data_IF_136212262905
#
_entry.id   IF_136212262905
#
_cell.length_a   1.000
_cell.length_b   1.000
_cell.length_c   1.000
_cell.angle_alpha   90.00
_cell.angle_beta   90.00
_cell.angle_gamma   90.00
#
_symmetry.space_group_name_H-M   'P 1'
#
loop_
_entity.id
_entity.type
_entity.pdbx_description
1 polymer ?
#
# COMPACT_ATOMS: atom_id res chain seq x y z
N UNK A 1 -8.88 -21.36 -21.46
CA UNK A 1 -8.48 -20.06 -20.15
C UNK A 1 -10.18 -19.66 -20.30
N UNK A 2 -11.56 -20.06 -19.30
CA UNK A 2 -12.69 -19.46 -19.87
C UNK A 2 -12.57 -17.59 -19.95
N UNK A 3 -13.62 -17.49 -20.94
CA UNK A 3 -14.01 -15.87 -20.82
C UNK A 3 -14.23 -15.04 -20.05
N UNK A 4 -15.12 -15.94 -18.98
CA UNK A 4 -15.17 -15.05 -17.28
C UNK A 4 -13.85 -15.03 -16.62
N UNK A 5 -12.73 -15.93 -17.06
CA UNK A 5 -11.63 -15.68 -16.16
C UNK A 5 -10.88 -13.98 -17.00
N UNK A 6 -10.91 -14.46 -17.87
CA UNK A 6 -10.31 -12.70 -18.97
C UNK A 6 -10.77 -12.08 -18.60
N UNK A 7 -11.91 -11.75 -18.54
CA UNK A 7 -12.74 -10.50 -17.91
C UNK A 7 -12.82 -10.22 -17.09
N UNK A 8 -13.08 -11.21 -15.42
CA UNK A 8 -12.19 -10.85 -14.38
C UNK A 8 -10.62 -10.07 -13.84
N UNK A 9 -10.50 -10.77 -14.76
CA UNK A 9 -8.49 -10.33 -14.69
C UNK A 9 -8.60 -8.74 -15.40
N UNK A 10 -9.29 -8.40 -16.72
CA UNK A 10 -9.27 -7.00 -17.42
C UNK A 10 -9.16 -6.38 -16.48
N UNK A 11 -10.91 -6.33 -15.51
CA UNK A 11 -11.57 -5.44 -14.95
C UNK A 11 -11.01 -5.64 -13.35
N UNK A 12 -10.11 -6.30 -13.08
CA UNK A 12 -8.95 -6.10 -11.79
C UNK A 12 -7.38 -5.24 -12.18
N UNK A 13 -7.02 -5.06 -13.35
CA UNK A 13 -6.49 -4.46 -13.98
C UNK A 13 -6.25 -3.47 -14.38
N UNK A 14 -7.83 -2.68 -14.46
CA UNK A 14 -8.11 -1.73 -15.04
C UNK A 14 -8.32 -0.72 -13.36
N UNK A 15 -9.19 -1.55 -12.58
CA UNK A 15 -8.98 -0.87 -11.29
C UNK A 15 -7.40 -0.32 -10.48
N UNK A 16 -6.25 -1.30 -10.35
CA UNK A 16 -4.95 -1.44 -10.06
C UNK A 16 -4.83 0.08 -11.17
N UNK A 17 -4.97 0.05 -12.13
CA UNK A 17 -4.29 1.30 -12.90
C UNK A 17 -5.10 2.73 -12.55
N UNK A 18 -6.30 2.39 -12.40
CA UNK A 18 -7.24 4.02 -11.63
C UNK A 18 -6.25 3.93 -10.50
N UNK A 19 -6.71 2.86 -9.45
CA UNK A 19 -5.98 3.31 -8.28
C UNK A 19 -4.35 3.94 -8.22
N UNK A 20 -3.33 3.31 -8.96
CA UNK A 20 -1.99 3.65 -9.36
C UNK A 20 -2.48 5.38 -9.67
N UNK A 21 -2.96 5.53 -10.84
CA UNK A 21 -3.09 7.14 -11.42
C UNK A 21 -3.46 7.89 -9.91
N UNK A 22 -4.63 7.28 -9.16
CA UNK A 22 -5.33 8.23 -7.72
C UNK A 22 -3.65 8.52 -6.66
N UNK A 23 -3.18 7.34 -6.49
CA UNK A 23 -2.06 7.85 -5.68
C UNK A 23 -0.88 8.35 -6.15
N UNK A 24 -0.32 8.43 -7.38
CA UNK A 24 0.29 9.18 -8.30
C UNK A 24 -0.03 10.89 -8.19
N UNK A 25 -1.38 10.92 -8.57
CA UNK A 25 -1.68 12.23 -8.31
C UNK A 25 -1.75 12.79 -6.68
N UNK A 26 -2.19 12.09 -5.68
CA UNK A 26 -1.94 12.55 -4.13
C UNK A 26 -0.44 12.63 -3.72
N UNK A 27 0.39 11.85 -4.33
CA UNK A 27 1.49 11.43 -3.97
C UNK A 27 2.23 13.31 -4.54
N UNK A 28 1.59 13.66 -5.67
CA UNK A 28 1.94 14.61 -6.17
C UNK A 28 1.57 16.23 -5.98
N UNK A 29 0.59 16.08 -5.28
CA UNK A 29 -0.11 17.33 -4.53
C UNK A 29 0.68 17.34 -3.38
N UNK A 30 0.73 16.39 -2.60
CA UNK A 30 1.95 16.32 -1.36
C UNK A 30 3.08 16.46 -1.25
N UNK A 31 3.62 16.44 -2.24
CA UNK A 31 4.89 16.82 -2.60
C UNK A 31 5.16 18.29 -2.72
N UNK A 32 4.01 18.96 -3.99
CA UNK A 32 3.82 20.22 -4.61
C UNK A 32 3.93 20.77 -3.70
N UNK A 33 2.55 20.80 -3.18
CA UNK A 33 2.24 21.57 -2.27
C UNK A 33 2.75 22.15 -1.07
N UNK A 34 3.37 21.06 -0.37
CA UNK A 34 3.79 20.90 1.42
C UNK A 34 5.35 21.30 1.31
N UNK A 35 5.88 19.55 1.09
CA UNK A 35 7.23 19.46 0.74
C UNK A 35 7.76 20.85 -0.21
N UNK A 36 7.99 21.11 -1.39
CA UNK A 36 8.39 21.83 -1.75
C UNK A 36 8.17 23.38 -1.50
N UNK A 37 6.86 23.61 -1.16
CA UNK A 37 6.69 25.09 -0.53
C UNK A 37 7.69 25.28 0.31
N UNK A 38 7.87 23.91 1.58
CA UNK A 38 8.74 24.09 2.87
C UNK A 38 10.32 24.38 2.28
N UNK A 39 10.68 24.11 1.19
CA UNK A 39 12.10 24.08 0.29
C UNK A 39 12.89 22.71 1.36
N UNK A 40 12.19 21.15 1.83
CA UNK A 40 11.89 20.16 1.74
C UNK A 40 12.02 19.46 1.01
N UNK A 41 13.44 18.41 1.22
CA UNK A 41 13.79 17.22 0.35
C UNK A 41 12.45 16.20 0.48
N UNK A 42 12.45 15.35 -0.38
CA UNK A 42 11.43 14.07 -1.03
C UNK A 42 12.19 12.74 -0.30
N UNK A 43 11.63 11.42 -0.11
CA UNK A 43 12.32 10.27 -0.13
C UNK A 43 12.53 10.19 -1.62
N UNK A 44 13.81 8.93 -1.55
CA UNK A 44 14.07 8.17 -2.15
C UNK A 44 14.63 8.59 -3.45
N UNK A 45 14.82 8.45 -4.91
CA UNK A 45 15.20 9.12 -5.97
C UNK A 45 14.31 10.63 -6.36
N UNK A 46 13.61 10.66 -5.94
CA UNK A 46 12.52 12.04 -5.64
C UNK A 46 13.83 12.88 -4.81
N UNK A 47 14.00 12.63 -3.33
CA UNK A 47 14.94 13.04 -2.83
C UNK A 47 16.05 13.78 -3.71
N UNK A 48 16.79 12.90 -4.41
CA UNK A 48 17.92 13.30 -5.04
C UNK A 48 17.58 13.91 -6.34
N UNK A 49 16.59 13.78 -6.59
CA UNK A 49 16.06 14.85 -8.29
C UNK A 49 15.68 15.78 -7.65
N UNK A 50 15.05 15.84 -6.44
CA UNK A 50 14.73 17.83 -5.68
C UNK A 50 16.62 18.31 -5.42
N UNK A 51 17.45 17.12 -4.79
CA UNK A 51 19.04 18.45 -4.89
C UNK A 51 19.33 18.48 -6.09
N UNK A 52 19.34 17.37 -7.17
CA UNK A 52 19.72 18.02 -8.45
C UNK A 52 19.16 19.27 -8.90
N UNK A 53 17.35 19.18 -8.74
CA UNK A 53 16.95 20.45 -9.60
C UNK A 53 17.06 21.53 -8.35
N UNK A 54 17.38 21.46 -7.19
CA UNK A 54 18.10 23.21 -6.17
C UNK A 54 19.18 23.53 -6.61
N UNK A 55 20.20 22.81 -6.87
CA UNK A 55 21.61 22.91 -7.29
C UNK A 55 21.92 23.21 -8.55
N UNK A 56 21.57 22.33 -9.71
CA UNK A 56 22.16 22.49 -11.08
C UNK A 56 20.73 22.98 -11.77
N UNK A 57 19.37 23.18 -11.16
CA UNK A 57 18.66 23.72 -11.91
C UNK A 57 17.88 22.96 -12.87
N UNK A 58 18.08 21.29 -12.75
CA UNK A 58 17.71 20.01 -13.70
C UNK A 58 15.94 20.10 -13.70
N UNK A 59 15.06 19.98 -14.28
CA UNK A 59 13.88 19.68 -13.87
C UNK A 59 13.92 18.44 -13.50
N UNK A 60 13.48 18.45 -12.06
CA UNK A 60 12.87 17.30 -11.09
C UNK A 60 12.23 15.99 -11.58
N UNK A 61 11.81 16.27 -12.84
CA UNK A 61 10.72 15.14 -13.80
C UNK A 61 11.63 14.54 -14.67
N UNK A 62 12.31 15.14 -15.19
CA UNK A 62 13.39 15.09 -16.25
C UNK A 62 14.85 13.85 -15.63
N UNK A 63 15.03 13.94 -14.71
CA UNK A 63 16.33 13.92 -13.50
C UNK A 63 15.38 12.20 -13.12
N UNK A 64 13.90 12.39 -12.48
CA UNK A 64 13.60 11.10 -12.05
C UNK A 64 13.55 10.07 -13.22
N UNK A 65 12.90 10.19 -14.25
CA UNK A 65 12.89 8.97 -15.10
C UNK A 65 14.05 8.37 -15.81
N UNK A 66 15.63 9.55 -15.76
CA UNK A 66 16.39 8.73 -15.90
C UNK A 66 17.19 7.96 -15.05
N UNK A 67 17.04 8.47 -14.13
CA UNK A 67 17.64 7.47 -13.07
C UNK A 67 16.52 5.88 -12.46
N UNK A 68 15.88 6.32 -12.80
CA UNK A 68 14.22 5.18 -12.62
C UNK A 68 14.76 3.95 -14.11
N UNK A 69 15.43 4.69 -15.03
CA UNK A 69 15.58 3.55 -16.05
C UNK A 69 16.38 2.54 -15.49
N UNK A 70 18.15 2.48 -15.38
CA UNK A 70 18.50 1.18 -14.31
C UNK A 70 17.20 0.71 -13.51
N UNK A 71 17.17 1.17 -12.51
CA UNK A 71 15.91 0.83 -11.33
C UNK A 71 14.71 0.01 -12.28
N UNK A 72 14.45 0.31 -13.05
CA UNK A 72 13.65 -0.92 -14.24
C UNK A 72 13.98 -2.25 -14.35
N UNK A 73 15.11 -2.17 -14.80
CA UNK A 73 15.76 -3.07 -15.22
C UNK A 73 16.25 -3.98 -14.17
N UNK A 74 16.57 -3.55 -12.73
CA UNK A 74 16.57 -4.68 -11.48
C UNK A 74 15.09 -4.99 -10.78
N UNK A 75 13.97 -4.33 -11.55
CA UNK A 75 12.74 -4.26 -11.09
C UNK A 75 12.36 -5.36 -11.90
N UNK A 76 12.79 -5.34 -13.40
CA UNK A 76 12.38 -6.44 -13.68
C UNK A 76 12.49 -7.82 -13.71
N UNK A 77 14.33 -8.09 -13.16
CA UNK A 77 14.91 -9.22 -13.09
C UNK A 77 14.70 -9.83 -11.62
N UNK A 78 14.44 -9.02 -10.28
CA UNK A 78 13.73 -9.42 -9.27
C UNK A 78 12.33 -9.68 -8.64
N UNK A 79 11.66 -8.26 -9.44
CA UNK A 79 10.24 -8.48 -8.87
C UNK A 79 9.19 -8.94 -9.87
N UNK A 80 10.16 -9.41 -11.33
CA UNK A 80 8.97 -9.63 -12.47
C UNK A 80 8.35 -8.75 -13.80
N UNK A 81 7.84 -9.37 -14.75
CA UNK A 81 7.11 -8.40 -15.50
C UNK A 81 5.93 -7.58 -15.05
N UNK A 82 5.22 -8.13 -14.42
CA UNK A 82 4.04 -7.12 -14.07
C UNK A 82 4.05 -6.32 -13.14
N UNK A 83 4.73 -6.55 -12.16
CA UNK A 83 5.24 -5.23 -11.01
C UNK A 83 6.11 -4.56 -11.92
N UNK A 84 6.99 -4.30 -12.79
CA UNK A 84 7.74 -3.69 -13.50
C UNK A 84 6.66 -2.80 -14.49
N UNK A 85 5.53 -3.41 -14.85
CA UNK A 85 5.13 -2.41 -15.89
C UNK A 85 4.07 -1.57 -15.40
N UNK A 86 3.49 -1.98 -13.88
CA UNK A 86 3.02 -1.09 -13.35
C UNK A 86 3.49 0.25 -12.46
N UNK A 87 5.09 -0.92 -12.44
CA UNK A 87 6.45 0.27 -11.98
C UNK A 87 6.25 1.67 -12.90
N UNK A 88 6.67 1.04 -14.53
CA UNK A 88 7.09 2.16 -15.63
C UNK A 88 5.77 2.92 -15.32
N UNK A 89 3.92 2.81 -15.61
CA UNK A 89 3.08 3.44 -15.80
C UNK A 89 3.28 3.91 -14.35
N UNK A 90 3.11 4.14 -13.14
CA UNK A 90 3.50 4.60 -11.81
C UNK A 90 4.21 5.58 -11.95
N UNK A 91 5.47 5.17 -12.72
CA UNK A 91 6.28 6.55 -12.66
C UNK A 91 6.12 7.44 -13.52
N UNK A 92 5.71 7.35 -14.89
CA UNK A 92 4.98 7.91 -15.75
C UNK A 92 4.40 9.21 -15.26
N UNK A 93 3.60 8.38 -14.68
CA UNK A 93 2.39 9.09 -14.46
C UNK A 93 2.41 10.01 -13.30
N UNK A 94 3.52 9.87 -12.00
CA UNK A 94 3.67 10.66 -11.43
C UNK A 94 4.53 11.88 -11.93
N UNK A 95 5.23 11.93 -12.70
CA UNK A 95 6.26 12.25 -13.22
C UNK A 95 5.21 13.54 -14.05
N UNK A 96 4.75 13.57 -14.70
CA UNK A 96 3.62 14.09 -15.12
C UNK A 96 2.73 14.78 -14.34
N UNK A 97 2.41 13.91 -13.36
CA UNK A 97 1.28 14.89 -12.27
C UNK A 97 2.36 15.83 -11.78
N UNK A 98 3.47 15.48 -11.20
CA UNK A 98 4.32 16.21 -10.39
C UNK A 98 4.72 17.93 -11.93
N UNK A 99 4.85 17.43 -13.01
CA UNK A 99 4.85 19.00 -13.30
C UNK A 99 3.53 19.59 -13.56
N UNK A 100 2.25 19.21 -13.41
CA UNK A 100 1.22 19.44 -13.77
C UNK A 100 0.62 20.27 -12.45
N UNK A 101 0.94 19.26 -11.50
CA UNK A 101 0.60 20.54 -10.23
C UNK A 101 1.68 20.89 -9.65
N UNK A 102 2.67 21.29 -10.14
CA UNK A 102 4.08 22.24 -9.80
C UNK A 102 3.32 23.65 -9.73
N UNK A 103 2.57 24.31 -10.76
CA UNK A 103 1.91 25.75 -10.70
C UNK A 103 0.99 25.81 -9.34
N UNK A 104 0.82 24.70 -8.65
CA UNK A 104 -0.10 25.39 -7.16
C UNK A 104 0.91 25.18 -6.14
N UNK A 105 2.43 24.97 -6.05
CA UNK A 105 3.12 25.09 -5.17
C UNK A 105 2.71 26.25 -4.17
N UNK A 106 2.45 27.83 -4.77
CA UNK A 106 2.05 28.71 -4.11
C UNK A 106 0.98 29.41 -3.69
N UNK A 107 0.07 28.02 -4.23
CA UNK A 107 -1.56 27.86 -3.73
C UNK A 107 -1.63 28.44 -1.91
N UNK A 108 -0.66 27.49 -1.03
CA UNK A 108 -1.03 27.64 -0.03
C UNK A 108 -0.50 28.72 0.86
N UNK A 109 -0.91 29.54 1.41
CA UNK A 109 -0.08 30.67 2.45
C UNK A 109 0.35 30.35 3.71
N UNK A 110 0.58 28.91 4.06
CA UNK A 110 1.35 27.94 5.42
C UNK A 110 2.30 28.24 5.26
N UNK A 111 3.06 29.10 6.68
CA UNK A 111 4.20 28.94 6.97
C UNK A 111 4.54 28.16 7.48
N UNK A 112 4.29 27.12 8.99
CA UNK A 112 4.27 26.36 9.61
C UNK A 112 4.93 25.14 8.79
N UNK A 113 6.06 25.00 9.23
CA UNK A 113 6.99 23.79 8.84
C UNK A 113 6.79 22.30 9.31
N UNK A 114 5.75 22.22 10.50
CA UNK A 114 5.57 21.11 11.08
C UNK A 114 4.54 20.51 10.58
N UNK A 115 3.39 21.72 10.21
CA UNK A 115 2.10 21.80 9.61
C UNK A 115 2.37 21.19 8.19
N UNK A 116 3.13 21.82 7.39
CA UNK A 116 3.61 21.19 6.22
C UNK A 116 4.42 19.84 6.10
N UNK A 117 4.82 19.26 7.00
CA UNK A 117 5.53 17.96 6.63
C UNK A 117 4.54 17.14 7.23
N UNK A 118 3.44 17.17 8.20
CA UNK A 118 2.63 16.32 8.70
C UNK A 118 1.39 16.14 7.04
N UNK A 119 0.96 16.85 6.71
CA UNK A 119 0.41 16.99 5.31
C UNK A 119 0.72 16.75 4.29
N UNK A 120 2.39 16.60 4.22
CA UNK A 120 2.72 16.60 2.88
C UNK A 120 3.30 14.89 2.94
N UNK A 121 3.53 14.49 4.02
CA UNK A 121 3.52 13.25 4.45
C UNK A 121 2.50 12.52 4.68
N UNK A 122 1.64 12.61 4.90
CA UNK A 122 0.18 11.94 5.14
C UNK A 122 -0.23 11.96 3.32
N UNK A 123 -0.10 12.54 2.69
CA UNK A 123 -0.60 12.62 0.99
C UNK A 123 0.35 11.97 0.47
N UNK A 124 1.70 12.20 0.82
CA UNK A 124 2.34 11.34 0.43
C UNK A 124 2.33 9.86 0.54
N UNK A 125 2.49 9.40 1.94
CA UNK A 125 2.25 8.18 2.44
C UNK A 125 0.64 7.86 1.91
N UNK A 126 -0.87 8.00 1.81
CA UNK A 126 -1.63 7.66 1.69
C UNK A 126 -1.73 7.20 -0.30
N UNK A 127 -0.68 8.47 -1.04
CA UNK A 127 -0.40 8.20 -2.35
C UNK A 127 0.52 6.77 -2.47
N UNK A 128 1.47 6.78 -1.84
CA UNK A 128 2.46 5.61 -1.80
C UNK A 128 1.96 4.04 -1.65
N UNK A 129 1.01 4.70 -0.85
CA UNK A 129 0.81 3.14 0.13
C UNK A 129 -0.90 2.25 -1.64
N UNK A 130 -0.73 3.13 -2.36
CA UNK A 130 -2.49 2.82 -2.92
C UNK A 130 -1.87 2.45 -4.18
N UNK A 131 -0.63 3.02 -4.53
CA UNK A 131 0.29 2.40 -5.20
C UNK A 131 0.46 1.29 -5.37
N UNK A 132 1.46 0.95 -4.14
CA UNK A 132 2.15 -0.74 -3.56
C UNK A 132 1.18 -1.45 -3.86
N UNK A 133 0.41 -1.11 -3.02
CA UNK A 133 -1.37 -2.25 -2.45
C UNK A 133 -1.83 -2.52 -4.12
N UNK A 134 -1.21 -1.99 -5.31
CA UNK A 134 -1.60 -2.37 -6.37
C UNK A 134 -0.42 -3.01 -7.27
N UNK A 135 0.59 -3.35 -7.02
CA UNK A 135 1.48 -3.92 -7.66
C UNK A 135 2.37 -2.85 -8.35
N UNK A 136 2.54 -2.00 -8.14
CA UNK A 136 3.17 -0.59 -8.79
C UNK A 136 4.10 -0.10 -7.79
N UNK A 137 5.16 0.67 -8.27
CA UNK A 137 6.07 1.49 -7.73
C UNK A 137 5.86 2.78 -8.37
N UNK A 138 6.15 3.80 -7.25
CA UNK A 138 6.50 5.15 -8.13
C UNK A 138 7.96 5.05 -8.86
N UNK A 139 8.75 4.20 -8.48
CA UNK A 139 9.86 4.02 -8.79
C UNK A 139 11.09 4.03 -7.74
N UNK A 140 12.07 5.00 -7.99
CA UNK A 140 13.23 4.71 -7.07
C UNK A 140 14.07 3.80 -6.30
N UNK A 141 14.42 4.60 -5.35
CA UNK A 141 15.17 3.64 -4.12
C UNK A 141 13.93 2.70 -3.59
N UNK A 142 12.63 2.90 -3.56
CA UNK A 142 11.46 2.18 -2.94
C UNK A 142 12.01 0.51 -4.10
N UNK A 143 12.22 0.63 -5.48
CA UNK A 143 12.46 -0.75 -5.56
C UNK A 143 13.27 -1.73 -4.75
N UNK A 144 14.40 -1.02 -4.68
CA UNK A 144 15.26 -1.22 -4.04
C UNK A 144 14.84 -2.53 -2.69
N UNK A 145 14.36 -1.50 -1.70
CA UNK A 145 13.49 -2.00 -0.64
C UNK A 145 12.45 -2.96 -0.59
N UNK A 146 11.54 -2.62 -1.88
CA UNK A 146 10.53 -3.84 -2.45
C UNK A 146 11.45 -5.49 -3.08
N UNK A 147 12.75 -5.07 -3.42
CA UNK A 147 13.19 -6.23 -3.92
C UNK A 147 14.15 -7.24 -2.60
N UNK A 148 14.58 -5.91 -1.46
CA UNK A 148 15.20 -6.82 -0.41
C UNK A 148 14.09 -7.53 0.52
N UNK A 149 12.80 -7.16 0.58
CA UNK A 149 11.70 -7.38 0.90
C UNK A 149 11.47 -8.88 0.63
N UNK A 150 11.55 -8.75 -0.86
CA UNK A 150 11.25 -10.10 -1.52
C UNK A 150 11.71 -11.22 -1.52
N UNK A 151 13.34 -10.52 -1.09
CA UNK A 151 14.61 -11.53 -0.85
C UNK A 151 14.53 -11.98 0.40
N UNK A 152 13.88 -11.38 1.13
CA UNK A 152 13.98 -11.63 3.01
C UNK A 152 12.99 -11.49 3.50
N UNK A 153 11.91 -12.05 3.84
CA UNK A 153 10.53 -11.48 4.37
C UNK A 153 10.60 -10.98 6.05
N UNK A 154 11.97 -11.26 6.21
CA UNK A 154 12.25 -10.48 7.67
C UNK A 154 12.24 -8.87 7.68
N UNK A 155 12.61 -8.66 6.59
CA UNK A 155 12.40 -6.84 6.63
C UNK A 155 11.56 -6.42 6.06
N UNK A 156 10.95 -5.53 7.04
CA UNK A 156 9.56 -4.19 6.35
C UNK A 156 10.28 -3.49 5.12
N UNK A 157 9.35 -3.33 4.24
CA UNK A 157 9.35 -2.30 3.08
C UNK A 157 9.96 -0.65 4.03
N UNK A 158 9.27 -0.28 4.71
CA UNK A 158 9.32 1.39 5.13
C UNK A 158 10.36 1.05 6.12
N UNK A 159 10.54 0.10 6.85
CA UNK A 159 12.26 0.45 7.60
C UNK A 159 13.38 0.36 6.70
N UNK A 160 13.06 -0.81 5.75
CA UNK A 160 13.75 -0.78 4.81
C UNK A 160 14.52 0.88 4.15
N UNK A 161 13.21 1.56 3.34
CA UNK A 161 13.22 2.20 2.76
C UNK A 161 14.01 3.79 3.84
N UNK A 162 12.74 3.67 4.52
CA UNK A 162 13.46 4.57 5.78
C UNK A 162 15.00 4.64 6.04
N UNK A 163 15.60 3.68 6.72
CA UNK A 163 16.86 4.09 6.31
C UNK A 163 18.14 4.03 5.34
N UNK A 164 17.81 3.50 4.16
CA UNK A 164 18.31 4.32 2.90
C UNK A 164 18.43 5.84 2.85
N UNK A 165 16.80 6.53 3.10
CA UNK A 165 16.47 7.65 3.26
C UNK A 165 17.55 8.38 4.15
N UNK A 166 17.74 8.04 5.36
CA UNK A 166 18.93 8.37 6.43
C UNK A 166 20.17 8.93 5.52
N UNK A 167 20.49 8.09 4.86
CA UNK A 167 22.07 8.54 4.37
C UNK A 167 22.11 9.42 3.34
N UNK A 168 20.73 9.61 2.31
CA UNK A 168 20.84 10.51 1.10
C UNK A 168 20.21 11.68 1.93
N UNK A 169 19.82 12.09 3.00
CA UNK A 169 19.15 13.02 3.95
C UNK A 169 20.28 13.68 4.69
N UNK A 170 21.14 12.54 5.19
CA UNK A 170 22.42 12.96 5.64
C UNK A 170 23.14 13.70 4.73
N UNK A 171 23.57 13.42 3.41
CA UNK A 171 24.12 14.02 2.54
C UNK A 171 23.59 15.08 2.36
N UNK A 172 22.49 15.37 2.30
CA UNK A 172 21.46 16.68 1.33
C UNK A 172 21.54 17.89 2.75
N UNK A 173 21.43 17.15 3.98
CA UNK A 173 21.95 18.07 5.56
C UNK A 173 22.87 18.94 4.97
N UNK A 174 24.17 18.38 4.26
CA UNK A 174 25.60 19.62 3.71
C UNK A 174 25.07 20.86 2.94
N UNK A 175 24.13 20.56 2.30
CA UNK A 175 23.35 21.89 1.04
C UNK A 175 22.40 22.21 1.45
N UNK A 176 21.42 21.67 2.21
CA UNK A 176 20.33 21.89 2.70
C UNK A 176 19.78 22.64 3.97
N UNK A 177 21.30 22.83 5.36
CA UNK A 177 20.79 22.94 6.72
C UNK A 177 19.96 21.50 7.77
N UNK A 178 21.15 21.43 8.55
CA UNK A 178 20.53 20.31 9.73
C UNK A 178 18.45 19.96 9.84
N UNK A 179 18.16 21.32 9.50
CA UNK A 179 16.99 22.03 10.31
C UNK A 179 16.03 21.40 9.09
N UNK A 180 16.10 21.49 8.08
CA UNK A 180 15.24 21.21 6.81
C UNK A 180 15.52 19.06 6.33
N UNK A 181 16.34 18.70 6.79
CA UNK A 181 16.96 17.42 6.85
C UNK A 181 16.45 16.90 7.82
N UNK A 182 16.46 17.06 9.28
CA UNK A 182 15.52 16.58 10.49
C UNK A 182 13.55 16.97 9.76
N UNK A 183 12.98 18.13 9.49
CA UNK A 183 12.04 18.07 8.95
C UNK A 183 11.66 17.29 8.08
N UNK A 184 12.86 17.00 6.87
CA UNK A 184 12.53 15.76 6.04
C UNK A 184 12.15 14.29 6.36
N UNK A 185 13.02 14.41 7.28
CA UNK A 185 13.27 12.74 8.14
C UNK A 185 11.83 12.86 8.72
N UNK A 186 11.17 13.42 9.15
CA UNK A 186 10.36 13.32 9.86
C UNK A 186 9.05 13.16 8.96
N UNK A 187 8.52 14.21 8.23
CA UNK A 187 7.90 13.87 6.78
C UNK A 187 8.12 12.26 5.89
N UNK A 188 8.97 11.97 6.34
CA UNK A 188 9.21 10.53 5.46
C UNK A 188 8.96 9.64 6.35
N UNK A 189 8.69 9.52 7.45
CA UNK A 189 8.67 8.96 8.77
C UNK A 189 6.93 8.75 9.05
N UNK A 190 6.33 9.89 8.84
CA UNK A 190 4.87 9.49 8.58
C UNK A 190 4.68 9.23 7.08
N UNK A 191 5.04 9.41 6.27
CA UNK A 191 5.04 9.13 5.04
C UNK A 191 4.81 7.56 4.99
N UNK A 192 5.80 6.92 5.62
CA UNK A 192 6.07 5.40 5.19
C UNK A 192 4.67 4.88 6.19
N UNK A 193 4.61 5.42 8.03
CA UNK A 193 3.72 5.09 8.68
C UNK A 193 2.68 4.99 8.14
N UNK A 194 1.79 5.93 7.09
CA UNK A 194 0.94 6.03 6.58
C UNK A 194 0.43 4.89 5.45
N UNK A 195 1.95 4.82 4.55
CA UNK A 195 1.90 3.91 3.54
C UNK A 195 1.28 2.43 4.31
N UNK A 196 1.82 1.92 5.29
CA UNK A 196 1.90 0.74 5.65
C UNK A 196 0.82 0.62 6.33
N UNK A 197 -0.58 1.07 7.11
CA UNK A 197 -1.19 1.17 7.27
C UNK A 197 -2.50 1.47 6.36
N UNK A 198 -2.00 1.72 4.98
CA UNK A 198 -2.77 2.14 3.39
C UNK A 198 -2.42 0.51 3.38
N UNK A 199 -1.94 -0.39 2.78
CA UNK A 199 -1.06 -1.74 2.69
C UNK A 199 -1.41 -2.51 3.23
N UNK A 200 -1.78 -2.51 4.65
CA UNK A 200 -2.63 -3.45 5.45
C UNK A 200 -4.13 -3.35 5.05
N UNK A 201 -4.14 -2.11 5.16
CA UNK A 201 -5.49 -1.77 5.09
C UNK A 201 -6.66 -2.13 4.12
N UNK A 202 -5.70 -2.24 2.91
CA UNK A 202 -6.11 -2.82 1.73
C UNK A 202 -6.08 -4.34 1.55
N UNK A 203 -5.42 -5.13 2.14
CA UNK A 203 -5.05 -6.26 2.24
C UNK A 203 -5.35 -7.23 3.53
N UNK A 204 -5.82 -6.77 4.72
CA UNK A 204 -6.48 -7.13 5.49
C UNK A 204 -7.25 -8.47 5.36
N UNK A 205 -6.96 -9.03 5.79
CA UNK A 205 -7.83 -10.44 5.87
C UNK A 205 -7.67 -11.26 7.33
N UNK A 206 -9.09 -11.11 7.56
CA UNK A 206 -9.91 -11.38 8.98
C UNK A 206 -10.01 -13.06 8.96
N UNK A 207 -9.64 -13.24 10.05
CA UNK A 207 -10.15 -15.07 10.32
C UNK A 207 -11.50 -14.72 11.01
N UNK A 208 -12.74 -15.44 11.02
CA UNK A 208 -13.92 -15.01 11.37
C UNK A 208 -14.21 -16.87 11.65
N UNK A 209 -14.39 -16.71 12.95
CA UNK A 209 -15.16 -18.28 13.65
C UNK A 209 -16.12 -18.31 14.15
N UNK A 210 -17.33 -18.82 14.06
CA UNK A 210 -18.86 -18.80 13.98
C UNK A 210 -18.63 -20.27 14.66
N UNK A 211 -19.50 -19.96 16.04
CA UNK A 211 -20.60 -21.17 16.24
C UNK A 211 -21.93 -20.86 16.61
N UNK A 212 -22.47 -21.95 15.51
CA UNK A 212 -23.67 -21.97 15.25
C UNK A 212 -24.38 -23.68 15.52
N UNK A 213 -25.33 -23.51 15.61
CA UNK A 213 -26.28 -25.10 15.62
C UNK A 213 -27.23 -24.60 13.80
N UNK A 214 -26.61 -23.90 12.90
CA UNK A 214 -26.94 -23.98 11.28
C UNK A 214 -25.55 -24.23 10.10
N UNK A 215 -24.56 -24.70 10.98
CA UNK A 215 -23.54 -24.87 10.09
C UNK A 215 -23.52 -25.32 9.05
N UNK A 216 -24.65 -25.96 8.41
CA UNK A 216 -24.71 -26.34 6.49
C UNK A 216 -25.47 -25.10 6.07
N UNK A 217 -26.15 -24.69 6.42
CA UNK A 217 -27.22 -23.65 5.51
C UNK A 217 -26.46 -22.85 5.98
N UNK A 218 -25.53 -22.15 6.82
CA UNK A 218 -24.48 -21.15 7.14
C UNK A 218 -23.08 -21.33 6.06
N UNK A 219 -22.66 -22.03 6.06
CA UNK A 219 -21.67 -22.90 5.33
C UNK A 219 -22.18 -22.38 3.72
N UNK A 220 -23.12 -23.32 3.56
CA UNK A 220 -23.87 -22.82 2.08
C UNK A 220 -23.55 -21.47 1.34
N UNK A 221 -24.80 -21.01 2.44
CA UNK A 221 -24.82 -19.43 1.96
C UNK A 221 -22.95 -18.80 1.65
N UNK A 222 -22.47 -19.47 2.72
CA UNK A 222 -20.89 -18.86 2.89
C UNK A 222 -20.60 -18.76 1.54
N UNK A 223 -20.13 -20.01 0.93
CA UNK A 223 -19.61 -20.23 -0.39
C UNK A 223 -20.52 -20.20 -1.35
N UNK A 224 -21.28 -19.69 -1.47
CA UNK A 224 -22.52 -18.91 -2.40
C UNK A 224 -22.21 -17.62 -2.67
N UNK A 225 -22.37 -16.96 -1.47
CA UNK A 225 -22.28 -15.51 -1.64
C UNK A 225 -20.80 -14.90 -1.44
N UNK A 226 -20.09 -15.63 -0.45
CA UNK A 226 -18.67 -14.97 -0.62
C UNK A 226 -17.67 -15.73 -1.26
N UNK A 227 -17.73 -16.40 -1.79
CA UNK A 227 -17.04 -17.38 -3.11
C UNK A 227 -15.79 -18.04 -2.06
N UNK A 228 -15.95 -17.87 -0.61
CA UNK A 228 -15.37 -18.92 0.32
C UNK A 228 -15.49 -20.15 0.99
N UNK A 229 -14.15 -20.34 0.63
CA UNK A 229 -14.37 -22.16 1.70
C UNK A 229 -14.48 -21.50 3.09
N UNK A 230 -15.18 -22.52 3.47
CA UNK A 230 -14.73 -22.88 5.17
C UNK A 230 -14.17 -24.33 5.40
N UNK A 231 -14.53 -24.26 7.01
CA UNK A 231 -13.59 -25.84 7.61
C UNK A 231 -14.57 -25.63 9.02
N UNK A 232 -15.02 -26.92 8.79
CA UNK A 232 -15.86 -27.32 9.98
C UNK A 232 -14.60 -27.74 11.02
N UNK A 233 -14.33 -26.74 12.25
CA UNK A 233 -14.12 -27.33 13.43
C UNK A 233 -14.64 -28.39 14.60
N UNK A 234 -14.53 -29.21 15.19
CA UNK A 234 -15.56 -29.88 15.77
C UNK A 234 -14.92 -29.42 17.47
N UNK A 235 -15.72 -29.09 18.51
CA UNK A 235 -15.10 -28.61 19.70
C UNK A 235 -16.45 -29.32 20.78
N UNK A 236 -16.16 -29.02 21.90
CA UNK A 236 -17.00 -29.67 23.20
C UNK A 236 -17.63 -28.52 23.69
N UNK A 237 -18.79 -28.26 24.00
CA UNK A 237 -19.17 -26.99 24.88
C UNK A 237 -18.30 -27.39 26.41
N UNK A 238 -17.51 -26.36 27.31
CA UNK A 238 -17.14 -27.15 28.30
C UNK A 238 -18.24 -26.91 29.60
N UNK A 239 -18.81 -26.02 29.37
CA UNK A 239 -20.25 -25.82 30.41
C UNK A 239 -21.49 -26.82 29.48
N UNK A 240 -22.02 -26.58 28.78
CA UNK A 240 -22.85 -27.50 28.07
C UNK A 240 -22.77 -29.11 28.04
N UNK A 241 -21.18 -29.58 27.66
CA UNK A 241 -20.92 -30.57 27.71
C UNK A 241 -21.48 -31.46 26.14
N UNK A 242 -22.20 -30.39 25.31
CA UNK A 242 -22.85 -30.79 24.09
C UNK A 242 -21.54 -30.74 23.13
N UNK A 243 -21.44 -31.40 21.80
CA UNK A 243 -20.49 -30.89 20.73
C UNK A 243 -21.01 -30.01 20.00
N UNK A 244 -20.02 -29.24 19.54
CA UNK A 244 -20.45 -28.22 18.86
C UNK A 244 -19.53 -27.85 17.75
N UNK A 245 -20.11 -27.29 16.55
CA UNK A 245 -19.62 -27.31 15.35
C UNK A 245 -18.83 -25.51 15.19
N UNK A 246 -17.61 -25.21 15.02
CA UNK A 246 -17.32 -23.91 14.90
C UNK A 246 -16.94 -24.01 13.52
N UNK A 247 -17.56 -23.12 12.20
CA UNK A 247 -17.01 -22.62 11.21
C UNK A 247 -15.53 -22.15 11.00
N UNK A 248 -15.00 -22.34 10.73
CA UNK A 248 -13.38 -21.67 10.64
C UNK A 248 -13.26 -21.10 8.97
N UNK A 249 -13.67 -19.99 8.53
CA UNK A 249 -13.98 -19.11 7.36
C UNK A 249 -12.66 -17.90 7.78
N UNK A 250 -11.69 -17.55 6.15
CA UNK A 250 -11.17 -16.83 6.25
C UNK A 250 -12.04 -15.42 5.15
N UNK A 251 -12.32 -14.70 5.05
CA UNK A 251 -12.40 -13.57 4.73
C UNK A 251 -11.98 -11.94 4.31
N UNK A 252 -11.50 -11.24 3.17
CA UNK A 252 -11.14 -10.21 2.88
C UNK A 252 -12.17 -9.20 4.49
N UNK A 253 -11.11 -7.76 4.73
CA UNK A 253 -12.08 -7.32 4.96
C UNK A 253 -13.32 -6.37 4.82
N UNK A 254 -13.39 -6.39 3.21
CA UNK A 254 -14.53 -5.80 2.56
C UNK A 254 -15.63 -6.82 2.61
N UNK A 255 -15.80 -8.19 2.65
CA UNK A 255 -16.31 -9.22 2.87
C UNK A 255 -16.86 -9.46 4.03
N UNK A 256 -16.01 -8.59 5.28
CA UNK A 256 -16.95 -8.67 6.36
C UNK A 256 -18.06 -8.00 6.64
N UNK A 257 -18.75 -6.91 6.47
CA UNK A 257 -20.31 -6.49 6.20
C UNK A 257 -20.72 -7.54 5.85
N UNK A 258 -20.55 -7.87 4.94
CA UNK A 258 -21.62 -9.04 4.28
C UNK A 258 -21.95 -10.27 5.03
N UNK A 259 -20.79 -11.10 5.42
CA UNK A 259 -20.93 -12.00 6.40
C UNK A 259 -21.52 -11.73 7.25
N UNK A 260 -20.95 -10.74 8.15
CA UNK A 260 -21.90 -10.45 9.65
C UNK A 260 -23.29 -10.57 9.11
N UNK A 261 -23.84 -9.57 8.17
CA UNK A 261 -25.16 -9.67 7.95
C UNK A 261 -26.09 -11.06 7.42
N UNK A 262 -24.89 -11.98 6.74
CA UNK A 262 -25.51 -13.34 6.43
C UNK A 262 -25.82 -14.62 7.98
N UNK A 263 -24.71 -14.18 8.78
CA UNK A 263 -25.02 -14.79 10.17
C UNK A 263 -25.82 -14.45 10.99
N UNK A 264 -26.01 -13.23 10.86
CA UNK A 264 -26.95 -12.33 11.70
C UNK A 264 -28.57 -13.21 11.18
N UNK A 265 -28.73 -12.80 10.17
CA UNK A 265 -29.73 -13.38 9.32
C UNK A 265 -30.68 -14.67 9.18
N UNK A 266 -29.56 -16.15 9.29
CA UNK A 266 -29.23 -17.08 9.33
C UNK A 266 -29.49 -17.12 10.91
N UNK A 267 -28.70 -17.02 11.44
CA UNK A 267 -28.93 -17.37 13.15
C UNK A 267 -28.51 -16.19 13.94
N UNK A 268 -29.49 -16.04 14.55
CA UNK A 268 -29.56 -14.64 15.32
C UNK A 268 -28.71 -14.65 16.92
N UNK A 269 -29.00 -16.05 17.40
CA UNK A 269 -27.82 -16.52 18.75
C UNK A 269 -26.81 -17.30 18.07
N UNK A 270 -26.46 -17.12 17.03
CA UNK A 270 -24.77 -17.28 17.03
C UNK A 270 -23.85 -16.57 17.50
N UNK A 271 -22.51 -17.16 17.34
CA UNK A 271 -21.69 -16.77 18.45
C UNK A 271 -20.65 -16.26 17.68
N UNK A 272 -19.70 -14.69 16.98
CA UNK A 272 -18.93 -14.90 15.90
C UNK A 272 -17.32 -14.32 16.70
N UNK A 273 -16.72 -15.03 16.35
CA UNK A 273 -15.52 -14.00 16.98
C UNK A 273 -13.94 -13.95 15.31
N UNK A 274 -13.61 -12.51 15.73
CA UNK A 274 -13.15 -12.37 14.25
C UNK A 274 -11.36 -11.57 14.90
N UNK A 275 -10.87 -12.14 14.35
CA UNK A 275 -8.87 -12.32 14.65
C UNK A 275 -8.29 -11.67 13.23
N UNK A 276 -7.15 -10.70 13.75
CA UNK A 276 -6.47 -10.20 12.66
C UNK A 276 -5.42 -11.40 12.59
N UNK A 277 -5.49 -11.91 11.54
CA UNK A 277 -4.41 -12.47 10.76
C UNK A 277 -3.26 -11.74 9.86
N UNK A 278 -1.76 -12.16 9.89
CA UNK A 278 -0.89 -11.26 9.47
C UNK A 278 -1.04 -11.75 8.23
N UNK A 279 -1.05 -13.22 7.48
CA UNK A 279 -0.89 -13.57 6.58
C UNK A 279 -1.77 -14.74 6.20
N UNK A 280 -2.14 -14.89 4.78
CA UNK A 280 -2.92 -16.14 4.30
C UNK A 280 -2.59 -16.65 3.36
N UNK A 281 -2.18 -17.90 2.84
CA UNK A 281 -1.48 -18.25 1.32
C UNK A 281 -2.36 -19.22 1.00
N UNK A 282 -3.01 -19.30 -0.23
CA UNK A 282 -3.90 -20.25 -0.64
C UNK A 282 -4.77 -20.43 -1.85
N UNK A 283 -5.41 -20.91 -2.31
CA UNK A 283 -6.81 -20.73 -3.55
C UNK A 283 -7.90 -20.13 -2.75
N UNK A 284 -7.74 -18.53 -3.47
CA UNK A 284 -8.68 -17.70 -3.63
C UNK A 284 -8.34 -16.38 -2.50
N UNK A 285 -6.78 -16.39 -2.04
CA UNK A 285 -6.12 -15.62 -1.01
C UNK A 285 -5.31 -15.01 -2.15
N UNK A 286 -5.00 -13.40 -2.15
CA UNK A 286 -4.15 -13.03 -3.19
C UNK A 286 -2.55 -13.79 -2.55
N UNK A 287 -2.09 -14.69 -3.25
CA UNK A 287 -0.21 -14.47 -3.13
C UNK A 287 0.30 -13.47 -3.17
N UNK A 288 1.58 -13.92 -2.47
CA UNK A 288 2.16 -12.57 -2.18
C UNK A 288 2.30 -11.39 -2.90
N UNK A 289 2.74 -10.23 -2.13
CA UNK A 289 2.65 -8.83 -2.67
C UNK A 289 3.85 -8.40 -3.10
N UNK A 290 5.19 -9.31 -3.41
CA UNK A 290 6.24 -9.43 -3.34
C UNK A 290 6.80 -10.87 -4.09
#
# INVERSE_FOLDING_TARGET
MSEDIKIRITKQTTLNILFTVLGCILCSIGMNLFLIHARLLSSGVSGICLILQYLFKIPAGISYLIINLPLFFLSYKVMGKKFTIMTILGTLTFSIAFNLTAPFKNLLTIKDPILLCVYGGVLNGLGMGVVLSNYGSLGGLDIIAAAIKKKNENFEFSTTSFAINILIITFGAIFFGISSALYTLFSIYISYFVMDKVIIGFNKQKLVMIITNKEEDLSSTIMKHLQRGVTFLYGKGAYTKCDKTVIYCVVSIHQLPLLKRLVSNIDSTSFMSILDISEVHGNGFKGNMF
#
